data_IF_134576138163
#
_entry.id   IF_134576138163
#
_cell.length_a   1.000
_cell.length_b   1.000
_cell.length_c   1.000
_cell.angle_alpha   90.00
_cell.angle_beta   90.00
_cell.angle_gamma   90.00
#
_symmetry.space_group_name_H-M   'P 1'
#
loop_
_entity.id
_entity.type
_entity.pdbx_description
1 polymer ?
#
# COMPACT_ATOMS: atom_id res chain seq x y z
N UNK A 1 11.95 7.79 -73.93
CA UNK A 1 12.56 7.36 -72.71
C UNK A 1 11.54 7.26 -71.40
N UNK A 2 12.09 6.12 -70.85
CA UNK A 2 11.31 5.40 -69.93
C UNK A 2 11.27 5.95 -68.29
N UNK A 3 10.53 6.75 -67.80
CA UNK A 3 10.80 6.72 -66.56
C UNK A 3 9.87 6.62 -65.18
N UNK A 4 9.76 5.64 -64.85
CA UNK A 4 8.73 5.35 -63.75
C UNK A 4 9.74 5.68 -62.44
N UNK A 5 8.81 6.42 -61.60
CA UNK A 5 9.26 6.46 -60.17
C UNK A 5 8.14 6.01 -59.46
N UNK A 6 8.99 4.61 -58.76
CA UNK A 6 8.28 4.09 -57.95
C UNK A 6 8.24 4.84 -56.35
N UNK A 7 6.84 5.00 -55.87
CA UNK A 7 6.48 5.84 -55.30
C UNK A 7 6.71 4.66 -53.56
N UNK A 8 7.28 4.53 -52.81
CA UNK A 8 7.41 3.80 -51.83
C UNK A 8 7.00 3.76 -50.54
N UNK A 9 5.79 3.70 -49.96
CA UNK A 9 4.70 3.89 -48.76
C UNK A 9 5.07 3.10 -48.10
N UNK A 10 6.23 3.56 -46.96
CA UNK A 10 6.49 2.43 -45.53
C UNK A 10 5.06 2.73 -45.07
N UNK A 11 3.88 1.94 -44.88
CA UNK A 11 3.44 1.32 -43.76
C UNK A 11 3.52 1.65 -42.31
N UNK A 12 3.50 2.86 -41.59
CA UNK A 12 4.01 2.76 -40.26
C UNK A 12 2.85 1.63 -39.11
N UNK A 13 3.67 0.72 -38.78
CA UNK A 13 3.18 0.42 -37.86
C UNK A 13 3.44 0.76 -36.21
N UNK A 14 1.84 1.22 -35.79
CA UNK A 14 1.80 1.52 -34.70
C UNK A 14 1.58 0.62 -33.46
N UNK A 15 2.84 -0.05 -33.11
CA UNK A 15 2.64 -0.64 -32.02
C UNK A 15 2.01 -0.64 -30.75
N UNK A 16 0.86 -1.20 -30.59
CA UNK A 16 -0.10 -1.26 -29.24
C UNK A 16 1.38 -1.54 -28.16
N UNK A 17 1.27 -0.62 -27.77
CA UNK A 17 2.20 -0.93 -26.49
C UNK A 17 1.01 -0.96 -25.31
N UNK A 18 1.28 -2.75 -25.58
CA UNK A 18 0.27 -3.40 -24.68
C UNK A 18 1.13 -3.09 -23.04
N UNK A 19 0.31 -2.02 -22.43
CA UNK A 19 0.75 -1.39 -21.29
C UNK A 19 0.21 -2.78 -20.68
N UNK A 20 1.20 -3.61 -19.52
CA UNK A 20 1.36 -4.49 -18.77
C UNK A 20 -0.42 -4.36 -17.91
N UNK A 21 -0.63 -4.85 -17.63
CA UNK A 21 -2.01 -4.81 -16.79
C UNK A 21 -1.68 -5.63 -15.73
N UNK A 22 -1.26 -4.46 -14.65
CA UNK A 22 -0.44 -4.98 -13.41
C UNK A 22 -1.81 -5.19 -12.53
N UNK A 23 -2.06 -6.44 -12.44
CA UNK A 23 -2.34 -7.19 -11.24
C UNK A 23 -1.19 -7.10 -10.09
N UNK A 24 -1.41 -6.65 -8.99
CA UNK A 24 -1.05 -6.22 -8.31
C UNK A 24 -2.56 -6.88 -7.12
N UNK A 25 -3.67 -7.83 -7.48
CA UNK A 25 -4.16 -8.29 -7.15
C UNK A 25 -3.94 -8.50 -5.60
N UNK A 26 -4.94 -8.26 -4.77
CA UNK A 26 -5.18 -8.68 -3.04
C UNK A 26 -4.63 -10.00 -3.01
N UNK A 27 -3.44 -10.41 -2.26
CA UNK A 27 -2.72 -11.53 -2.11
C UNK A 27 -3.33 -12.31 -1.16
N UNK A 28 -3.79 -13.24 -0.73
CA UNK A 28 -5.28 -13.73 -0.13
C UNK A 28 -3.97 -14.81 1.05
N UNK A 29 -3.73 -14.69 2.43
CA UNK A 29 -2.75 -15.84 3.09
C UNK A 29 -4.04 -16.25 4.34
N UNK A 30 -3.86 -18.06 4.37
CA UNK A 30 -5.24 -18.33 5.09
C UNK A 30 -3.52 -19.04 6.38
N UNK A 31 -4.48 -18.55 7.85
CA UNK A 31 -3.56 -18.90 8.40
C UNK A 31 -4.97 -19.62 9.63
N UNK A 32 -4.78 -20.88 10.29
CA UNK A 32 -5.41 -21.55 10.93
C UNK A 32 -6.94 -21.26 10.61
N UNK A 33 -7.76 -21.72 9.52
CA UNK A 33 -8.57 -21.78 8.73
C UNK A 33 -9.09 -19.90 8.48
N UNK A 34 -8.66 -18.86 8.95
CA UNK A 34 -8.66 -17.61 8.39
C UNK A 34 -7.88 -17.16 7.36
N UNK A 35 -8.92 -16.36 7.01
CA UNK A 35 -8.06 -15.38 5.43
C UNK A 35 -7.75 -14.40 6.06
N UNK A 36 -6.46 -13.90 5.42
CA UNK A 36 -6.32 -12.21 5.46
C UNK A 36 -5.54 -11.96 4.28
N UNK A 37 -5.93 -10.46 3.97
CA UNK A 37 -5.91 -10.68 2.70
C UNK A 37 -4.61 -8.73 2.46
N UNK A 38 -4.10 -8.87 2.02
CA UNK A 38 -2.75 -8.02 1.91
C UNK A 38 -2.56 -6.83 0.26
N UNK A 39 -2.33 -6.15 0.02
CA UNK A 39 -1.66 -5.75 -0.99
C UNK A 39 -0.48 -4.77 -1.17
N UNK A 40 0.28 -4.77 -1.93
CA UNK A 40 1.61 -4.16 -1.57
C UNK A 40 1.21 -2.76 -2.73
N UNK A 41 1.71 -1.60 -1.58
CA UNK A 41 1.21 0.36 -1.94
C UNK A 41 2.35 1.03 -2.10
N UNK A 42 2.65 1.09 -3.63
CA UNK A 42 3.83 1.82 -3.25
C UNK A 42 3.67 3.48 -3.03
N UNK A 43 4.08 4.20 -2.08
CA UNK A 43 3.44 5.60 -1.69
C UNK A 43 4.64 6.34 -2.28
N UNK A 44 3.91 7.44 -2.36
CA UNK A 44 4.92 8.78 -3.50
C UNK A 44 4.20 9.78 -2.20
N UNK A 45 5.14 11.14 -2.45
CA UNK A 45 4.98 12.55 -1.82
C UNK A 45 3.16 12.94 -1.98
N UNK A 46 2.87 12.33 -2.90
CA UNK A 46 1.66 12.64 -3.36
C UNK A 46 0.41 12.02 -3.28
N UNK A 47 0.93 10.87 -2.66
CA UNK A 47 0.13 10.06 -1.48
C UNK A 47 -0.49 10.36 -0.50
N UNK A 48 0.62 10.65 0.34
CA UNK A 48 0.93 11.16 2.04
C UNK A 48 0.13 12.58 2.54
N UNK A 49 -1.01 12.06 2.46
CA UNK A 49 -1.99 13.18 2.82
C UNK A 49 -1.55 14.14 4.23
N UNK A 50 -2.04 15.18 4.59
CA UNK A 50 -1.95 15.53 5.88
C UNK A 50 -2.88 15.37 6.96
N UNK A 51 -2.37 15.19 8.25
CA UNK A 51 -3.34 14.68 9.05
C UNK A 51 -4.90 15.90 8.60
N UNK A 52 -6.27 15.26 8.90
CA UNK A 52 -6.96 15.86 8.95
C UNK A 52 -7.35 16.49 10.49
N UNK A 53 -7.15 18.11 10.61
CA UNK A 53 -6.82 18.61 11.82
C UNK A 53 -7.91 18.95 12.86
N UNK A 54 -8.15 17.51 13.10
CA UNK A 54 -9.50 17.40 14.03
C UNK A 54 -9.25 16.03 15.16
N UNK A 55 -8.07 15.24 15.30
CA UNK A 55 -8.20 14.52 15.99
C UNK A 55 -6.64 15.08 17.22
N UNK A 56 -6.57 15.47 18.23
CA UNK A 56 -6.04 16.10 19.35
C UNK A 56 -4.97 14.99 19.64
N UNK A 57 -5.26 13.61 19.55
CA UNK A 57 -3.86 12.30 19.73
C UNK A 57 -2.89 12.50 17.99
N UNK A 58 -1.85 13.23 18.18
CA UNK A 58 -1.14 13.66 16.87
C UNK A 58 -0.26 12.26 16.82
N UNK A 59 -0.84 11.11 16.42
CA UNK A 59 -0.33 9.85 15.80
C UNK A 59 0.33 10.21 14.74
N UNK A 60 -0.62 10.70 14.05
CA UNK A 60 -0.16 10.69 12.61
C UNK A 60 1.44 11.21 11.95
N UNK A 61 1.49 10.34 11.40
CA UNK A 61 3.92 10.14 11.00
C UNK A 61 4.32 10.43 12.51
N UNK A 62 4.12 10.27 13.17
CA UNK A 62 4.74 10.75 14.90
C UNK A 62 4.41 9.15 15.33
N UNK A 63 5.70 8.89 15.62
CA UNK A 63 6.28 7.09 16.36
C UNK A 63 5.45 7.47 17.68
N UNK A 64 4.48 6.94 18.01
CA UNK A 64 4.10 6.56 19.47
C UNK A 64 4.65 5.33 20.25
N UNK A 65 3.91 5.28 21.75
CA UNK A 65 4.25 4.14 22.46
C UNK A 65 4.46 2.61 21.64
N UNK A 66 5.10 1.61 22.09
CA UNK A 66 5.48 0.53 20.89
C UNK A 66 5.12 0.34 19.86
N UNK A 67 5.64 1.86 19.18
CA UNK A 67 5.98 1.64 17.69
C UNK A 67 4.64 1.93 16.90
N UNK A 68 3.56 2.13 17.48
CA UNK A 68 2.71 2.76 16.63
C UNK A 68 2.79 4.32 16.07
N UNK A 69 1.92 4.22 14.88
CA UNK A 69 2.29 5.43 14.16
C UNK A 69 0.87 5.17 12.96
N UNK A 70 0.25 6.30 12.76
CA UNK A 70 -0.59 6.48 11.53
C UNK A 70 -0.12 7.61 10.15
N UNK A 71 -0.64 6.92 8.74
CA UNK A 71 -0.36 7.67 7.42
C UNK A 71 -1.80 7.82 6.97
N UNK A 72 -1.79 8.86 6.31
CA UNK A 72 -3.34 8.92 5.39
C UNK A 72 -3.21 9.03 4.39
N UNK A 73 -4.02 8.42 2.97
CA UNK A 73 -3.59 8.10 2.08
C UNK A 73 -5.13 8.42 1.07
N UNK A 74 -4.94 8.90 -0.18
CA UNK A 74 -6.05 8.65 -0.67
C UNK A 74 -6.79 7.16 -0.65
N UNK A 75 -7.78 6.85 -1.06
CA UNK A 75 -8.66 5.52 -1.15
C UNK A 75 -8.21 5.26 -2.02
N UNK A 76 -7.94 5.72 -3.33
CA UNK A 76 -7.69 5.22 -4.88
C UNK A 76 -6.62 4.22 -5.11
N UNK A 77 -5.41 4.60 -3.89
CA UNK A 77 -4.09 4.35 -4.11
C UNK A 77 -4.34 2.84 -3.43
N UNK A 78 -5.34 1.92 -2.80
CA UNK A 78 -5.32 0.38 -2.35
C UNK A 78 -5.46 -0.30 -3.64
N UNK A 79 -4.83 -0.87 -4.42
CA UNK A 79 -4.68 -1.87 -5.58
C UNK A 79 -5.93 -2.99 -5.61
N UNK A 80 -6.85 -3.04 -6.58
CA UNK A 80 -7.78 -3.74 -6.51
C UNK A 80 -9.04 -3.65 -5.49
N UNK A 81 -9.03 -2.49 -4.38
CA UNK A 81 -9.66 -2.76 -3.34
C UNK A 81 -10.79 -1.01 -3.62
N UNK A 82 -11.84 -1.21 -3.03
CA UNK A 82 -12.80 -0.03 -3.26
C UNK A 82 -13.11 0.86 -1.59
N UNK A 83 -12.66 1.84 -1.29
CA UNK A 83 -13.33 2.34 -0.10
C UNK A 83 -14.51 3.62 0.00
N UNK A 84 -15.99 2.62 -0.28
CA UNK A 84 -16.55 3.38 -0.90
C UNK A 84 -16.99 4.18 0.92
N UNK A 85 -17.27 5.76 0.51
CA UNK A 85 -17.40 6.60 1.58
C UNK A 85 -16.42 7.35 2.89
N UNK A 86 -15.26 6.48 1.73
CA UNK A 86 -13.85 7.06 2.65
C UNK A 86 -13.56 8.58 1.80
N UNK A 87 -13.29 9.85 2.28
CA UNK A 87 -12.19 10.64 1.88
C UNK A 87 -10.80 10.24 2.12
N UNK A 88 -9.91 9.41 2.66
CA UNK A 88 -8.97 9.11 2.75
C UNK A 88 -9.40 7.61 3.85
N UNK A 89 -8.10 7.01 3.64
CA UNK A 89 -7.96 5.69 4.33
C UNK A 89 -6.40 6.13 4.81
N UNK A 90 -7.05 5.28 6.48
CA UNK A 90 -5.95 5.62 7.55
C UNK A 90 -5.13 4.23 7.31
N UNK A 91 -3.47 4.17 7.05
CA UNK A 91 -2.98 3.13 7.57
C UNK A 91 -2.64 3.26 8.75
N UNK A 92 -2.72 2.02 9.56
CA UNK A 92 -2.49 2.05 11.23
C UNK A 92 -1.34 1.10 11.41
N UNK A 93 -0.17 1.69 11.89
CA UNK A 93 0.82 0.43 12.70
C UNK A 93 0.34 -0.06 14.29
N UNK A 94 0.32 -0.91 14.03
CA UNK A 94 -0.37 -1.73 15.18
C UNK A 94 1.02 -1.64 16.82
N UNK A 95 0.57 -1.62 17.47
CA UNK A 95 1.45 -1.74 18.84
C UNK A 95 2.14 -2.69 18.85
N UNK A 96 3.32 -3.01 19.75
CA UNK A 96 4.21 -3.86 20.11
C UNK A 96 4.15 -4.18 21.64
N UNK A 97 3.62 -4.95 22.02
CA UNK A 97 3.92 -4.88 23.50
C UNK A 97 5.48 -4.96 24.32
N UNK A 98 5.69 -4.37 25.45
CA UNK A 98 6.89 -4.12 26.19
C UNK A 98 7.81 -5.81 26.38
N UNK A 99 7.27 -6.92 26.29
CA UNK A 99 7.34 -8.31 26.46
C UNK A 99 7.59 -8.94 24.91
N UNK A 100 7.42 -8.42 23.77
CA UNK A 100 8.27 -8.65 22.74
C UNK A 100 9.68 -8.00 22.17
N UNK A 101 10.15 -8.38 21.48
CA UNK A 101 11.63 -8.27 21.01
C UNK A 101 11.42 -6.98 20.93
N UNK A 102 12.25 -6.39 21.46
CA UNK A 102 12.42 -4.40 21.51
C UNK A 102 12.62 -4.11 19.92
N UNK A 103 13.48 -4.99 19.46
CA UNK A 103 13.81 -4.38 17.74
C UNK A 103 12.76 -4.56 17.10
N UNK A 104 11.25 -5.05 17.15
CA UNK A 104 10.66 -5.06 16.26
C UNK A 104 10.12 -3.49 16.19
N UNK A 105 9.86 -2.65 17.58
CA UNK A 105 9.71 -1.48 17.55
C UNK A 105 11.04 -0.69 16.85
N UNK A 106 11.95 -0.71 16.85
CA UNK A 106 12.92 -0.02 15.81
C UNK A 106 13.00 -0.29 14.48
N UNK A 107 12.15 -1.88 14.01
CA UNK A 107 12.26 -2.03 12.49
C UNK A 107 10.68 -1.18 12.07
N UNK A 108 9.68 -0.71 12.96
CA UNK A 108 8.33 -0.14 12.74
C UNK A 108 8.93 1.41 12.88
N UNK A 109 10.25 1.47 13.39
CA UNK A 109 10.76 3.15 13.57
C UNK A 109 11.32 3.55 11.70
N UNK A 110 11.78 2.67 11.50
CA UNK A 110 12.51 2.64 10.27
C UNK A 110 11.84 2.73 9.23
N UNK A 111 10.62 1.80 9.26
CA UNK A 111 9.61 1.97 8.29
C UNK A 111 8.95 3.34 8.47
N UNK A 112 8.79 4.15 9.83
CA UNK A 112 8.30 5.37 9.56
C UNK A 112 8.97 6.45 8.76
N UNK A 113 10.55 6.48 9.42
CA UNK A 113 11.62 7.22 8.47
C UNK A 113 11.40 7.45 7.25
N UNK A 114 11.11 5.88 6.53
CA UNK A 114 11.49 5.51 5.31
C UNK A 114 9.98 6.36 4.73
N UNK A 115 8.29 6.56 5.11
CA UNK A 115 7.84 7.30 4.78
C UNK A 115 8.04 8.76 4.77
N UNK A 116 8.36 9.17 6.38
CA UNK A 116 8.79 10.21 6.12
C UNK A 116 10.05 11.18 4.93
N UNK A 117 11.02 10.07 5.00
CA UNK A 117 12.02 10.70 3.67
C UNK A 117 10.91 10.60 2.25
N UNK A 118 9.95 10.33 1.71
CA UNK A 118 8.93 10.07 0.67
C UNK A 118 8.43 11.48 1.00
N UNK A 119 7.62 11.94 2.43
CA UNK A 119 6.96 12.85 2.50
C UNK A 119 7.93 13.96 2.18
N UNK A 120 8.69 14.52 3.08
CA UNK A 120 10.00 15.49 2.78
C UNK A 120 10.85 15.74 1.87
N UNK A 121 10.80 14.45 0.67
CA UNK A 121 11.04 14.69 -1.10
C UNK A 121 12.85 13.94 -0.82
N UNK A 122 13.24 13.16 0.00
CA UNK A 122 14.44 12.88 0.33
C UNK A 122 14.20 11.63 -0.87
N UNK A 123 13.05 10.56 -0.90
CA UNK A 123 12.95 9.72 -1.57
C UNK A 123 11.49 9.70 -2.51
N UNK A 124 11.77 9.23 -3.15
CA UNK A 124 10.74 9.29 -4.64
C UNK A 124 9.37 8.56 -4.09
N UNK A 125 9.53 7.10 -3.99
CA UNK A 125 8.32 6.43 -3.38
C UNK A 125 9.13 5.09 -2.19
N UNK A 126 8.36 4.49 -1.40
CA UNK A 126 8.25 3.41 -0.44
C UNK A 126 7.01 2.78 -0.35
N UNK A 127 7.76 1.59 -1.17
CA UNK A 127 6.62 0.16 -0.95
C UNK A 127 6.64 -0.69 0.25
N UNK A 128 4.90 -0.17 0.63
CA UNK A 128 4.64 -1.05 1.78
C UNK A 128 3.44 -2.30 1.82
N UNK A 129 3.63 -3.22 2.53
CA UNK A 129 2.94 -4.40 2.60
C UNK A 129 1.44 -3.63 3.54
N UNK A 130 0.36 -3.87 3.08
CA UNK A 130 -0.93 -3.24 3.82
C UNK A 130 -1.95 -4.57 3.60
N UNK A 131 -2.20 -4.54 5.34
CA UNK A 131 -2.83 -5.67 5.36
C UNK A 131 -4.75 -4.99 5.21
N UNK A 132 -6.06 -5.76 4.96
CA UNK A 132 -6.83 -4.93 4.66
C UNK A 132 -7.97 -5.53 5.89
N UNK A 133 -7.42 -6.81 6.42
CA UNK A 133 -8.33 -6.90 7.66
C UNK A 133 -8.22 -6.35 9.22
N UNK A 134 -9.22 -5.84 10.21
CA UNK A 134 -10.69 -6.76 9.73
C UNK A 134 -11.54 -6.35 8.74
N UNK A 135 -11.27 -4.43 8.71
CA UNK A 135 -12.06 -4.34 8.09
C UNK A 135 -12.08 -4.49 6.37
N UNK A 136 -12.39 -5.97 5.66
CA UNK A 136 -12.38 -6.32 4.72
C UNK A 136 -13.69 -6.89 4.36
N UNK A 137 -14.48 -6.75 3.29
CA UNK A 137 -15.43 -7.81 2.76
C UNK A 137 -14.92 -8.24 1.10
N UNK A 138 -15.76 -9.62 0.97
CA UNK A 138 -15.79 -10.21 -0.39
C UNK A 138 -16.93 -10.35 -1.22
N UNK A 139 -17.22 -9.30 -2.23
CA UNK A 139 -18.32 -9.89 -2.97
C UNK A 139 -18.36 -10.18 -4.32
N UNK A 140 -18.47 -11.42 -4.69
CA UNK A 140 -18.42 -11.71 -6.41
C UNK A 140 -16.87 -11.47 -6.68
N UNK A 141 -15.69 -11.69 -6.01
CA UNK A 141 -14.73 -11.59 -6.37
C UNK A 141 -13.44 -10.14 -6.45
N UNK A 142 -14.74 -8.97 -5.79
CA UNK A 142 -14.14 -7.14 -5.26
C UNK A 142 -13.89 -7.28 -4.43
N UNK A 143 -13.18 -6.68 -4.02
CA UNK A 143 -12.93 -6.25 -2.04
C UNK A 143 -13.17 -5.13 -1.94
N UNK A 144 -14.12 -4.47 -0.96
CA UNK A 144 -13.91 -2.94 -0.28
C UNK A 144 -13.85 -3.34 1.24
N UNK A 145 -13.46 -2.46 1.58
CA UNK A 145 -13.37 -1.82 2.62
C UNK A 145 -14.34 -0.96 3.28
N UNK A 146 -14.59 -2.03 4.49
CA UNK A 146 -16.59 -1.66 5.15
C UNK A 146 -15.80 -0.85 6.53
N UNK A 147 -14.81 -0.24 6.51
CA UNK A 147 -14.31 1.38 7.37
C UNK A 147 -12.78 1.85 6.64
N UNK A 148 -12.34 3.52 7.11
CA UNK A 148 -11.66 3.83 6.31
C UNK A 148 -10.37 3.46 6.97
N UNK A 149 -10.48 2.07 7.76
CA UNK A 149 -8.78 2.13 8.42
C UNK A 149 -8.22 0.68 7.20
N UNK A 150 -6.93 0.84 7.43
CA UNK A 150 -6.46 -0.63 6.89
C UNK A 150 -4.47 -0.44 7.85
N UNK A 151 -4.06 -1.50 7.42
CA UNK A 151 -3.14 -1.88 8.69
C UNK A 151 -1.89 -1.84 7.86
N UNK A 152 -0.98 -1.69 8.52
CA UNK A 152 0.42 -2.40 7.75
C UNK A 152 0.55 -3.44 8.47
N UNK A 153 1.29 -4.90 7.51
CA UNK A 153 1.04 -5.96 8.03
C UNK A 153 1.72 -6.21 9.01
N UNK A 154 1.66 -6.54 9.93
CA UNK A 154 2.50 -7.44 11.19
C UNK A 154 1.66 -9.11 11.21
N UNK A 155 2.72 -9.55 11.77
CA UNK A 155 2.89 -10.45 12.35
C UNK A 155 3.51 -10.86 13.65
N UNK A 156 3.12 -11.35 15.03
CA UNK A 156 3.52 -11.92 16.23
C UNK A 156 4.35 -10.21 16.30
N UNK A 157 3.56 -8.94 16.36
CA UNK A 157 3.73 -8.16 16.61
C UNK A 157 5.09 -7.03 15.99
N UNK A 158 5.73 -8.06 15.29
CA UNK A 158 6.93 -7.38 13.92
C UNK A 158 5.76 -7.03 12.97
N UNK A 159 6.98 -5.99 12.50
CA UNK A 159 6.09 -5.31 10.92
C UNK A 159 7.09 -6.87 10.14
N UNK A 160 5.95 -7.06 8.44
CA UNK A 160 6.34 -7.78 7.57
C UNK A 160 5.91 -6.69 6.18
N UNK A 161 7.39 -6.83 5.73
CA UNK A 161 7.53 -6.04 4.68
C UNK A 161 6.99 -6.80 2.89
N UNK A 162 5.91 -7.46 3.50
CA UNK A 162 5.44 -8.26 2.07
C UNK A 162 4.57 -9.06 1.87
N UNK A 163 3.81 -9.13 1.46
CA UNK A 163 2.44 -10.03 1.09
C UNK A 163 2.52 -12.03 1.22
N UNK A 164 3.67 -12.33 0.80
CA UNK A 164 3.88 -13.60 0.68
C UNK A 164 3.77 -14.52 2.14
N UNK A 165 2.74 -15.32 1.84
CA UNK A 165 2.89 -16.87 3.29
C UNK A 165 4.06 -16.53 4.36
N UNK A 166 3.43 -16.27 5.51
CA UNK A 166 4.35 -16.81 6.62
C UNK A 166 4.98 -18.28 6.50
N UNK A 167 6.25 -18.48 6.12
CA UNK A 167 7.61 -19.62 6.44
C UNK A 167 6.96 -19.86 7.82
N UNK A 168 6.95 -20.67 8.43
CA UNK A 168 7.29 -21.11 9.86
C UNK A 168 8.67 -21.72 9.41
#
# INVERSE_FOLDING_TARGET
>A
MRGYLAMSMTLLLIGTSGIPEARADVRINTTNGVAYFHVLVSLTRGDLLPNPDTRDDDLAYTLSDGGMFEVYIPPDRLPGVSAPGCDLVILRMPWTSPDADPSYIDEKAALLQEILSVRDGDSEEVEVAVELNPYVETSNGTYSLTQCNAFFRTAFERYVPNVEPLTR
#
